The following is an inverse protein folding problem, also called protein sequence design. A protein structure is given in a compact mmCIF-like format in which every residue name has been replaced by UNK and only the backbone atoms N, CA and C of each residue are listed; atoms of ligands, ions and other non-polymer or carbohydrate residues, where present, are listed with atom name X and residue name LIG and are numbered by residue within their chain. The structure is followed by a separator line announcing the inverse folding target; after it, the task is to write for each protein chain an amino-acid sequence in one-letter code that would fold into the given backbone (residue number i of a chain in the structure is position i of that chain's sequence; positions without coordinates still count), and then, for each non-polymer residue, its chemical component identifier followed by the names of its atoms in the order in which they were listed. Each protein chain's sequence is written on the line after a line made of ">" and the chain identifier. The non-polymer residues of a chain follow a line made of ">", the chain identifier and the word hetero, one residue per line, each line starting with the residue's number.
data_IF_675903741022
#
_entry.id   IF_675903741022
#
_cell.length_a   1.000
_cell.length_b   1.000
_cell.length_c   1.000
_cell.angle_alpha   90.00
_cell.angle_beta   90.00
_cell.angle_gamma   90.00
#
_symmetry.space_group_name_H-M   'P 1'
#
loop_
_entity.id
_entity.type
_entity.pdbx_description
1 polymer ?
#
# COMPACT_ATOMS: atom_id res chain seq x y z
N UNK A 1 0.71 -21.48 28.73
CA UNK A 1 0.39 -19.73 28.73
C UNK A 1 0.55 -19.63 27.08
N UNK A 2 -1.09 -19.05 27.24
CA UNK A 2 -0.96 -19.05 25.77
C UNK A 2 -0.80 -17.32 25.95
N UNK A 3 -0.17 -17.28 24.84
CA UNK A 3 -0.11 -15.50 24.54
C UNK A 3 -0.95 -15.34 23.54
N UNK A 4 -1.76 -14.12 23.72
CA UNK A 4 -2.85 -13.23 23.47
C UNK A 4 -1.82 -12.23 22.24
N UNK A 5 -1.90 -12.61 21.26
CA UNK A 5 -1.08 -11.58 20.29
C UNK A 5 -2.35 -10.45 20.37
N UNK A 6 -2.24 -9.18 21.13
CA UNK A 6 -2.53 -7.96 20.96
C UNK A 6 -2.69 -7.83 19.69
N UNK A 7 -3.97 -8.00 18.52
CA UNK A 7 -4.28 -7.39 16.84
C UNK A 7 -4.57 -5.97 17.89
N UNK A 8 -4.34 -4.96 17.70
CA UNK A 8 -4.31 -3.36 17.76
C UNK A 8 -5.71 -2.59 16.47
N UNK A 9 -7.45 -3.00 17.32
CA UNK A 9 -7.95 -2.58 15.92
C UNK A 9 -7.92 -1.25 15.38
N UNK A 10 -7.49 -1.29 14.00
CA UNK A 10 -7.58 -0.01 13.30
C UNK A 10 -9.00 1.09 13.64
N UNK A 11 -9.14 1.80 14.57
CA UNK A 11 -10.43 2.51 14.51
C UNK A 11 -10.82 2.98 13.57
N UNK A 12 -12.33 2.99 13.31
CA UNK A 12 -12.86 3.61 12.39
C UNK A 12 -12.97 5.16 12.06
N UNK A 13 -11.47 5.58 11.50
CA UNK A 13 -11.37 7.10 11.32
C UNK A 13 -12.35 7.59 10.61
N UNK A 14 -11.74 9.40 10.59
CA UNK A 14 -12.98 10.46 9.49
C UNK A 14 -11.80 9.96 8.27
N UNK A 15 -11.12 9.21 8.10
CA UNK A 15 -9.98 9.43 6.90
C UNK A 15 -8.71 10.04 7.32
N UNK A 16 -7.69 9.91 6.99
CA UNK A 16 -6.33 11.00 7.12
C UNK A 16 -7.52 12.24 6.45
N UNK A 17 -6.92 13.83 6.42
CA UNK A 17 -6.93 14.95 5.60
C UNK A 17 -6.50 14.74 4.45
N UNK A 18 -6.63 15.68 3.44
CA UNK A 18 -6.14 15.72 2.11
C UNK A 18 -4.40 17.02 2.63
N UNK A 19 -3.06 16.16 2.26
CA UNK A 19 -2.29 17.14 2.22
C UNK A 19 -2.77 18.22 1.96
N UNK A 20 -2.57 19.47 2.06
CA UNK A 20 -2.86 21.02 1.90
C UNK A 20 -2.49 21.71 0.40
N UNK A 21 -0.88 20.51 -0.07
CA UNK A 21 -0.34 20.69 -1.11
C UNK A 21 -0.90 20.28 -2.33
N UNK A 22 -1.61 19.64 -2.09
CA UNK A 22 -2.12 18.21 -3.28
C UNK A 22 -3.90 19.07 -3.41
N UNK A 23 -4.14 20.46 -4.36
CA UNK A 23 -5.55 20.50 -4.87
C UNK A 23 -6.50 20.15 -5.51
N UNK A 24 -6.04 18.80 -5.96
CA UNK A 24 -6.73 17.73 -6.37
C UNK A 24 -7.51 16.70 -5.20
N UNK A 25 -6.88 16.14 -3.96
CA UNK A 25 -6.78 15.27 -2.85
C UNK A 25 -8.35 15.30 -2.48
N UNK A 26 -9.27 16.62 -2.69
CA UNK A 26 -10.63 16.78 -2.39
C UNK A 26 -11.65 16.21 -3.52
N UNK A 27 -10.85 16.03 -4.54
CA UNK A 27 -12.28 16.50 -5.44
C UNK A 27 -13.09 15.08 -5.94
N UNK A 28 -12.01 14.08 -5.98
CA UNK A 28 -12.76 12.43 -5.95
C UNK A 28 -11.87 11.57 -5.32
N UNK A 29 -11.85 11.59 -3.69
CA UNK A 29 -10.85 10.25 -3.13
C UNK A 29 -10.76 9.40 -3.34
N UNK A 30 -12.00 8.37 -3.68
CA UNK A 30 -11.91 6.98 -3.82
C UNK A 30 -11.90 6.67 -5.47
N UNK A 31 -11.74 8.06 -6.32
CA UNK A 31 -12.16 7.74 -7.76
C UNK A 31 -10.24 8.07 -7.95
N UNK A 32 -9.83 9.62 -7.42
CA UNK A 32 -8.36 9.79 -7.73
C UNK A 32 -7.61 8.54 -7.52
N UNK A 33 -8.05 7.70 -6.64
CA UNK A 33 -6.87 5.97 -6.24
C UNK A 33 -5.55 6.52 -5.72
N UNK A 34 -5.66 6.98 -4.10
CA UNK A 34 -4.43 8.03 -3.82
C UNK A 34 -4.60 7.81 -1.99
N UNK A 35 -5.33 6.42 -1.69
CA UNK A 35 -5.32 5.98 -0.65
C UNK A 35 -5.98 6.67 0.73
N UNK A 36 -7.05 7.58 0.30
CA UNK A 36 -7.84 8.30 1.44
C UNK A 36 -8.74 7.61 1.94
N UNK A 37 -9.13 6.45 1.04
CA UNK A 37 -10.46 5.84 1.10
C UNK A 37 -10.18 4.23 2.23
N UNK A 38 -9.50 4.41 2.75
CA UNK A 38 -8.60 3.15 3.74
C UNK A 38 -7.39 3.78 4.76
N UNK A 39 -7.54 2.92 5.90
CA UNK A 39 -6.05 3.29 6.66
C UNK A 39 -5.23 1.82 6.32
N UNK A 40 -4.21 2.45 6.42
CA UNK A 40 -3.10 1.09 6.51
C UNK A 40 -1.91 1.37 7.57
N UNK A 41 -1.67 0.50 7.55
CA UNK A 41 -0.60 -0.03 8.84
C UNK A 41 0.45 -0.86 8.25
N UNK A 42 1.57 -0.69 8.31
CA UNK A 42 2.65 -1.38 8.65
C UNK A 42 3.77 -1.77 9.47
N UNK A 43 3.92 -3.29 10.18
CA UNK A 43 4.66 -3.16 11.39
C UNK A 43 3.75 -2.74 12.54
N UNK A 44 2.46 -2.39 12.57
CA UNK A 44 2.08 -2.14 13.53
C UNK A 44 2.15 -0.67 13.27
N UNK A 45 2.64 0.00 12.54
CA UNK A 45 3.22 1.36 12.69
C UNK A 45 1.56 2.22 11.69
N UNK A 46 1.48 3.43 11.85
CA UNK A 46 0.30 3.82 11.05
C UNK A 46 0.98 4.46 9.88
N UNK A 47 0.57 4.31 9.17
CA UNK A 47 0.69 5.04 7.52
C UNK A 47 0.40 6.11 7.73
N UNK A 48 0.77 7.44 7.54
CA UNK A 48 0.42 8.89 7.58
C UNK A 48 1.36 9.81 6.13
N UNK A 49 0.18 11.04 6.37
CA UNK A 49 0.49 11.85 5.21
C UNK A 49 2.12 12.61 5.31
N UNK A 50 2.76 12.70 4.08
CA UNK A 50 4.26 13.74 4.23
C UNK A 50 3.65 15.05 4.06
N UNK A 51 3.50 15.85 5.39
CA UNK A 51 2.45 17.09 5.64
C UNK A 51 3.42 17.72 4.88
N UNK A 52 4.59 18.25 4.96
CA UNK A 52 5.39 19.31 4.50
C UNK A 52 5.50 19.38 3.14
N UNK A 53 5.08 20.17 2.44
CA UNK A 53 5.21 20.60 0.96
C UNK A 53 6.00 20.28 0.45
N UNK A 54 7.36 21.11 1.20
CA UNK A 54 8.20 20.89 0.57
C UNK A 54 9.74 19.33 1.04
N UNK A 55 9.34 18.66 1.90
CA UNK A 55 9.57 17.43 2.35
C UNK A 55 8.81 16.38 0.94
N UNK A 56 7.49 16.51 0.46
CA UNK A 56 7.07 15.93 -0.45
C UNK A 56 8.18 16.24 -1.78
N UNK A 57 8.07 17.04 -1.90
CA UNK A 57 8.25 17.88 -3.32
C UNK A 57 10.25 17.16 -3.38
N UNK A 58 10.58 17.35 -2.33
CA UNK A 58 11.98 16.26 -2.28
C UNK A 58 12.21 14.87 -2.15
N UNK A 59 11.31 14.06 -1.87
CA UNK A 59 10.70 13.06 -2.39
C UNK A 59 10.14 11.96 -3.07
N UNK A 60 9.57 13.10 -3.67
CA UNK A 60 8.74 13.03 -5.12
C UNK A 60 9.93 12.95 -6.02
N UNK A 61 10.60 13.80 -6.00
CA UNK A 61 11.96 14.47 -7.55
C UNK A 61 12.56 12.97 -7.44
N UNK A 62 13.14 12.96 -5.83
CA UNK A 62 14.28 11.81 -5.83
C UNK A 62 13.89 10.16 -6.53
N UNK A 63 12.70 9.92 -5.52
CA UNK A 63 11.73 9.08 -5.95
C UNK A 63 11.46 8.18 -7.67
N UNK A 64 10.88 9.76 -8.12
CA UNK A 64 10.78 9.73 -9.64
C UNK A 64 11.58 8.89 -10.35
N UNK A 65 13.08 10.37 -9.88
CA UNK A 65 14.51 10.18 -10.89
C UNK A 65 14.94 9.07 -10.77
N UNK A 66 14.90 7.59 -9.58
CA UNK A 66 14.96 6.50 -9.20
C UNK A 66 14.15 5.65 -10.35
N UNK A 67 12.44 5.97 -9.99
CA UNK A 67 11.28 4.92 -10.57
C UNK A 67 10.51 6.16 -11.17
N UNK A 68 10.46 6.06 -12.19
CA UNK A 68 9.37 7.21 -12.82
C UNK A 68 7.73 6.46 -13.13
N UNK A 69 7.73 5.40 -12.88
CA UNK A 69 6.72 4.76 -12.88
C UNK A 69 5.63 4.59 -11.25
N UNK A 70 6.86 4.80 -10.18
CA UNK A 70 6.13 5.60 -8.90
C UNK A 70 5.76 7.05 -9.01
N UNK A 71 4.47 7.35 -9.09
CA UNK A 71 3.80 8.54 -9.21
C UNK A 71 3.14 8.40 -7.74
N UNK A 72 2.85 9.74 -7.04
CA UNK A 72 1.86 9.97 -6.75
C UNK A 72 2.25 9.22 -5.22
N UNK A 73 3.77 9.56 -4.63
CA UNK A 73 3.88 8.74 -2.73
C UNK A 73 3.54 9.89 -2.00
N UNK A 74 2.20 9.96 -1.54
CA UNK A 74 1.84 10.95 -0.21
C UNK A 74 2.01 10.49 1.05
N UNK A 75 2.38 9.12 1.52
CA UNK A 75 2.14 8.13 2.49
C UNK A 75 3.54 7.87 2.99
N UNK A 76 3.70 8.09 3.92
CA UNK A 76 5.10 7.26 4.67
C UNK A 76 4.86 6.62 5.86
N UNK A 77 5.52 6.09 6.37
CA UNK A 77 5.83 5.17 7.81
C UNK A 77 7.37 6.27 8.22
N UNK A 78 6.79 6.81 9.17
CA UNK A 78 7.94 7.67 9.61
C UNK A 78 9.01 6.83 10.70
N UNK A 79 8.72 5.77 11.10
CA UNK A 79 9.58 5.39 11.99
C UNK A 79 10.35 3.94 11.50
N UNK A 80 12.44 4.22 11.15
CA UNK A 80 12.06 2.49 10.72
C UNK A 80 11.64 1.20 11.17
N UNK A 81 11.31 0.50 10.17
CA UNK A 81 11.10 -0.92 10.37
C UNK A 81 12.34 -2.06 10.61
N UNK A 82 12.00 -3.07 11.28
CA UNK A 82 12.70 -4.05 10.70
C UNK A 82 12.24 -5.04 9.74
N UNK A 83 13.25 -5.75 8.92
CA UNK A 83 12.74 -6.68 7.81
C UNK A 83 11.76 -7.37 7.81
N UNK A 84 11.74 -7.80 8.71
CA UNK A 84 9.91 -8.83 9.30
C UNK A 84 9.16 -7.98 9.70
N UNK A 85 9.07 -6.80 10.15
CA UNK A 85 8.07 -6.10 10.64
C UNK A 85 7.67 -5.59 9.86
N UNK A 86 8.49 -4.94 8.50
CA UNK A 86 7.85 -4.12 7.11
C UNK A 86 6.93 -5.45 6.31
N UNK A 87 7.05 -6.94 6.46
CA UNK A 87 5.92 -7.84 5.96
C UNK A 87 4.25 -8.28 6.41
N UNK A 88 4.27 -7.32 7.58
CA UNK A 88 2.96 -6.85 7.88
C UNK A 88 2.75 -5.52 7.67
N UNK A 89 1.63 -6.34 6.30
CA UNK A 89 0.98 -4.97 6.43
C UNK A 89 -0.89 -5.05 6.52
N UNK A 90 -1.24 -4.21 7.38
CA UNK A 90 -2.43 -4.03 7.61
C UNK A 90 -3.51 -3.17 6.97
N UNK A 91 -4.50 -3.03 6.54
CA UNK A 91 -5.61 -2.34 5.91
C UNK A 91 -7.31 -2.33 6.12
N UNK A 92 -7.71 -1.35 6.06
CA UNK A 92 -9.07 -1.06 6.51
C UNK A 92 -9.63 -0.23 5.94
N UNK A 93 -10.99 -0.20 5.71
CA UNK A 93 -11.88 1.21 4.90
C UNK A 93 -11.75 2.07 6.32
N UNK A 94 -11.68 3.15 6.03
CA UNK A 94 -12.29 4.43 6.79
C UNK A 94 -14.09 4.81 6.32
N UNK A 95 -14.31 5.80 7.33
CA UNK A 95 -15.36 6.17 7.14
C UNK A 95 -15.72 7.32 5.51
N UNK A 96 -14.60 7.74 5.18
CA UNK A 96 -14.55 7.70 4.07
C UNK A 96 -15.23 6.77 2.54
N UNK A 97 -14.07 6.11 2.73
CA UNK A 97 -14.22 4.34 2.00
C UNK A 97 -15.31 3.37 2.22
N UNK A 98 -16.09 3.67 3.63
CA UNK A 98 -17.15 2.31 3.72
C UNK A 98 -18.04 2.87 2.76
N UNK A 99 -18.85 3.60 2.13
CA UNK A 99 -20.02 4.37 0.70
C UNK A 99 -19.65 4.15 -0.67
N UNK A 100 -18.03 4.20 -0.46
CA UNK A 100 -17.37 4.45 -1.92
C UNK A 100 -16.16 3.01 -2.32
N UNK A 101 -15.82 2.15 -1.44
CA UNK A 101 -15.04 1.02 -1.79
C UNK A 101 -15.44 0.07 -0.89
N UNK A 102 -16.20 0.00 -0.16
CA UNK A 102 -16.93 -1.29 0.98
C UNK A 102 -15.38 -1.79 1.68
N UNK A 103 -16.30 -3.10 1.96
CA UNK A 103 -15.82 -4.20 2.75
C UNK A 103 -14.94 -4.82 2.49
N UNK A 104 -13.95 -5.39 3.27
CA UNK A 104 -12.39 -5.87 1.85
C UNK A 104 -13.41 -7.27 1.67
N UNK A 105 -12.82 -7.20 0.56
CA UNK A 105 -13.46 -8.29 -0.87
C UNK A 105 -12.59 -9.57 -0.77
N UNK A 106 -11.20 -9.03 -1.12
CA UNK A 106 -9.74 -10.35 -1.07
C UNK A 106 -8.79 -9.23 0.08
N UNK A 107 -7.38 -9.88 0.15
CA UNK A 107 -6.57 -9.77 0.55
C UNK A 107 -5.78 -8.86 -0.10
N UNK A 108 -5.45 -8.06 -0.05
CA UNK A 108 -5.02 -6.50 -0.11
C UNK A 108 -3.50 -6.64 -0.98
N UNK A 109 -3.68 -6.14 -2.18
CA UNK A 109 -2.30 -6.80 -3.25
C UNK A 109 -1.16 -5.49 -2.79
N UNK A 110 0.01 -5.90 -2.46
CA UNK A 110 1.13 -5.09 -1.99
C UNK A 110 2.01 -5.28 -3.15
N UNK A 111 2.63 -4.34 -3.91
CA UNK A 111 3.73 -4.48 -4.96
C UNK A 111 4.87 -3.57 -4.43
N UNK A 112 6.23 -3.98 -3.93
CA UNK A 112 7.16 -3.81 -3.22
C UNK A 112 8.23 -2.98 -4.41
N UNK A 113 8.72 -1.80 -4.23
CA UNK A 113 9.88 -1.58 -5.03
C UNK A 113 11.16 -0.86 -4.24
N UNK A 114 11.85 -1.43 -4.19
CA UNK A 114 13.03 -0.98 -3.88
C UNK A 114 13.78 0.29 -4.47
N UNK A 115 14.15 1.04 -3.74
CA UNK A 115 14.63 2.59 -3.64
C UNK A 115 16.21 2.63 -4.07
N UNK A 116 17.05 1.72 -2.83
CA UNK A 116 18.56 1.52 -3.34
C UNK A 116 18.96 0.72 -3.48
N UNK A 117 18.35 -0.12 -4.54
CA UNK A 117 18.42 -1.29 -5.38
C UNK A 117 18.84 -2.35 -4.98
N UNK A 118 18.07 -2.85 -3.37
CA UNK A 118 17.72 -3.97 -2.52
C UNK A 118 17.28 -5.17 -3.99
N UNK A 119 17.99 -6.59 -3.58
CA UNK A 119 17.56 -7.34 -4.54
C UNK A 119 16.81 -8.08 -3.87
N UNK A 120 15.53 -8.36 -4.36
CA UNK A 120 14.27 -9.65 -3.82
C UNK A 120 14.35 -10.46 -4.41
N UNK A 121 14.02 -11.30 -3.54
CA UNK A 121 13.67 -12.98 -4.17
C UNK A 121 12.55 -13.47 -4.70
N UNK A 122 12.15 -13.43 -6.00
CA UNK A 122 11.01 -13.37 -6.20
C UNK A 122 10.39 -15.02 -6.40
N UNK A 123 9.32 -15.65 -6.67
CA UNK A 123 8.90 -16.91 -7.17
C UNK A 123 8.27 -16.24 -8.29
N UNK A 124 7.88 -17.53 -9.61
CA UNK A 124 7.13 -17.12 -10.82
C UNK A 124 5.85 -18.01 -10.20
N UNK A 125 4.39 -17.41 -10.08
CA UNK A 125 3.42 -17.98 -10.13
C UNK A 125 2.58 -18.24 -11.12
N UNK A 126 1.66 -18.89 -10.79
CA UNK A 126 0.66 -18.79 -12.30
C UNK A 126 -1.04 -18.78 -11.43
N UNK A 127 -1.39 -17.67 -11.60
CA UNK A 127 -2.74 -17.40 -11.04
C UNK A 127 -4.00 -17.58 -12.16
N UNK A 128 -4.87 -18.37 -11.48
CA UNK A 128 -6.17 -18.85 -12.99
C UNK A 128 -7.16 -16.98 -12.33
N UNK A 129 -7.38 -16.31 -13.23
CA UNK A 129 -8.40 -15.49 -13.21
C UNK A 129 -9.78 -16.28 -13.63
N UNK A 130 -10.71 -16.53 -12.91
CA UNK A 130 -12.05 -17.42 -13.03
C UNK A 130 -13.08 -16.36 -13.50
N UNK A 131 -12.75 -14.50 -13.57
CA UNK A 131 -13.84 -14.31 -14.39
C UNK A 131 -13.39 -13.80 -15.65
N UNK A 132 -12.04 -13.81 -16.39
CA UNK A 132 -12.19 -14.45 -17.88
C UNK A 132 -12.19 -15.51 -18.59
N UNK A 133 -12.78 -15.90 -19.20
CA UNK A 133 -12.32 -17.32 -20.04
C UNK A 133 -11.78 -17.00 -21.58
N UNK A 134 -11.14 -17.60 -21.91
CA UNK A 134 -10.39 -17.88 -23.27
C UNK A 134 -11.14 -19.34 -23.93
N UNK A 135 -11.78 -19.85 -24.93
CA UNK A 135 -12.11 -21.41 -24.77
C UNK A 135 -13.13 -21.95 -23.90
N UNK A 136 -13.54 -21.23 -23.48
CA UNK A 136 -14.39 -21.56 -21.96
C UNK A 136 -13.26 -22.37 -20.87
N UNK A 137 -11.91 -22.02 -20.80
CA UNK A 137 -10.97 -22.44 -19.60
C UNK A 137 -10.78 -20.90 -19.58
N UNK A 138 -10.38 -20.72 -17.76
CA UNK A 138 -10.17 -19.44 -17.23
C UNK A 138 -8.56 -19.10 -17.49
N UNK A 139 -8.85 -17.59 -17.84
CA UNK A 139 -7.40 -17.30 -18.24
C UNK A 139 -6.48 -17.40 -17.01
N UNK A 140 -5.25 -17.81 -17.83
CA UNK A 140 -4.32 -17.87 -16.74
C UNK A 140 -3.19 -16.65 -16.55
N UNK A 141 -2.75 -15.44 -15.72
CA UNK A 141 -1.99 -14.68 -15.35
C UNK A 141 -0.03 -15.15 -15.22
N UNK A 142 0.66 -14.27 -15.09
CA UNK A 142 1.82 -14.57 -14.46
C UNK A 142 2.05 -13.41 -13.14
N UNK A 143 2.37 -13.98 -12.57
CA UNK A 143 2.63 -13.12 -10.99
C UNK A 143 3.92 -13.36 -10.66
N UNK A 144 4.76 -12.72 -10.07
CA UNK A 144 6.03 -12.49 -9.48
C UNK A 144 5.47 -12.30 -7.54
N UNK A 145 5.70 -13.08 -6.61
CA UNK A 145 5.60 -12.99 -5.71
C UNK A 145 6.78 -13.14 -4.86
N UNK A 146 6.46 -12.86 -3.66
CA UNK A 146 7.75 -12.40 -2.61
C UNK A 146 8.06 -13.43 -2.11
N UNK A 147 9.65 -13.98 -2.27
CA UNK A 147 9.45 -15.68 -1.98
C UNK A 147 10.74 -15.56 -0.40
N UNK A 148 10.79 -14.51 0.16
CA UNK A 148 11.08 -13.93 1.64
C UNK A 148 10.34 -13.57 2.34
N UNK A 149 10.37 -13.75 3.95
CA UNK A 149 9.66 -13.09 4.51
C UNK A 149 10.88 -12.04 5.20
N UNK A 150 11.69 -11.94 5.23
CA UNK A 150 12.19 -10.28 5.60
C UNK A 150 12.56 -9.21 4.48
N UNK A 151 12.58 -7.97 4.19
CA UNK A 151 13.48 -7.08 3.81
C UNK A 151 15.03 -6.98 4.02
N UNK A 152 15.47 -6.90 3.17
CA UNK A 152 17.29 -6.02 3.47
C UNK A 152 16.61 -4.64 4.03
N UNK A 153 17.67 -4.00 4.44
CA UNK A 153 18.14 -2.82 4.69
C UNK A 153 18.20 -1.66 3.54
N UNK A 154 17.22 -0.80 3.87
CA UNK A 154 17.35 0.38 3.08
C UNK A 154 15.77 1.31 2.30
N UNK A 155 15.67 1.55 1.73
CA UNK A 155 14.19 2.71 1.51
C UNK A 155 13.20 1.96 0.08
N UNK A 156 12.26 1.61 0.51
CA UNK A 156 11.40 1.08 -0.25
C UNK A 156 9.66 1.71 -0.27
N UNK A 157 9.39 1.77 -1.74
CA UNK A 157 7.80 2.01 -2.29
C UNK A 157 7.17 0.90 -1.92
N UNK A 158 6.10 1.13 -1.17
CA UNK A 158 4.91 -0.11 -0.95
C UNK A 158 3.69 0.59 -1.62
N UNK A 159 3.35 0.04 -2.86
CA UNK A 159 2.18 0.16 -3.41
C UNK A 159 0.83 -0.99 -3.01
N UNK A 160 0.70 -0.13 -1.90
CA UNK A 160 -1.03 -1.13 -1.49
C UNK A 160 -2.25 -0.47 -2.12
N UNK A 161 -2.33 -1.92 -2.67
CA UNK A 161 -4.21 -1.92 -3.33
C UNK A 161 -4.98 -2.13 -2.27
N UNK A 162 -6.13 -1.78 -2.12
CA UNK A 162 -7.35 -2.30 -1.52
C UNK A 162 -8.69 -2.43 -2.50
N UNK A 163 -8.94 -4.00 -1.90
CA UNK A 163 -10.04 -4.36 -2.84
C UNK A 163 -11.29 -4.48 -1.91
N UNK A 164 -12.08 -3.32 -2.42
CA UNK A 164 -13.24 -3.86 -0.99
C UNK A 164 -14.63 -4.28 -2.26
N UNK A 165 -15.44 -4.68 -1.88
CA UNK A 165 -16.69 -4.58 -2.43
C UNK A 165 -17.48 -4.35 -2.99
N UNK A 166 -17.23 -3.12 -3.46
CA UNK A 166 -17.86 -2.22 -4.15
C UNK A 166 -17.01 -1.34 -5.43
N UNK A 167 -15.36 -1.05 -4.77
CA UNK A 167 -14.49 -0.47 -5.81
C UNK A 167 -13.40 -1.07 -5.10
N UNK A 168 -12.18 -0.27 -5.65
CA UNK A 168 -11.08 -0.27 -4.79
C UNK A 168 -10.36 0.97 -4.96
N UNK A 169 -9.29 1.64 -4.00
CA UNK A 169 -8.66 2.38 -3.70
C UNK A 169 -6.61 1.62 -3.83
N UNK A 170 -6.12 2.61 -3.76
CA UNK A 170 -4.34 2.59 -3.42
C UNK A 170 -3.62 3.26 -2.99
N UNK A 171 -2.88 2.85 -1.72
CA UNK A 171 -1.88 3.93 -1.39
C UNK A 171 -0.03 3.95 -1.49
N UNK A 172 0.30 4.55 -2.00
CA UNK A 172 2.05 4.28 -2.28
C UNK A 172 2.78 5.27 -1.14
N UNK A 173 3.28 3.99 -0.42
CA UNK A 173 3.77 4.86 0.58
C UNK A 173 5.64 4.48 0.98
N UNK A 174 6.12 5.51 1.45
CA UNK A 174 7.47 5.63 1.54
C UNK A 174 7.43 4.88 2.96
N UNK A 175 8.85 3.87 3.01
CA UNK A 175 9.47 3.42 4.72
C UNK A 175 11.02 3.43 4.13
N UNK A 176 11.48 3.11 5.40
CA UNK A 176 12.56 2.73 5.76
C UNK A 176 13.25 1.56 6.35
N UNK A 177 13.58 0.30 6.01
CA UNK A 177 13.70 -0.83 6.73
C UNK A 177 15.22 -0.88 7.62
N UNK A 178 15.35 -1.35 8.37
CA UNK A 178 17.02 -0.96 8.77
C UNK A 178 17.15 -2.91 9.23
#
# INVERSE_FOLDING_TARGET
>A
MLALAATCPLAVGAGPPAPSYADWFDRLPCVDRIGRCFEASIGGQPVEVIEAEAEYQRLHDEIRRINPNLREVYWQVREPLSGSAAMAVAVRANALGGPHVGEPEAAPRVTIHPLDGQRLAATRDLVANGSVRVNGQATVSRQNTLAQDTLPPGRYVFSIRYHGSLNWDRKSVLLTVR
#
